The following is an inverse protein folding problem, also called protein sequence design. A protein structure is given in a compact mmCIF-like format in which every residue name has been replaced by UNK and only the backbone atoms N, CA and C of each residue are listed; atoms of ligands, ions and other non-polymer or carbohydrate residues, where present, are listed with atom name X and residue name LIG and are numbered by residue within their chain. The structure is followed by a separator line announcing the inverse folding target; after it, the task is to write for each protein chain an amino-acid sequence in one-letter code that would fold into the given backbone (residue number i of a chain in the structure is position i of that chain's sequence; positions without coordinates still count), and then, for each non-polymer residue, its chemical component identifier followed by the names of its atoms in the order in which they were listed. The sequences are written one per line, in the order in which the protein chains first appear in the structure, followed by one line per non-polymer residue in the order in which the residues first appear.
data_IF_835815030837
#
_entry.id   IF_835815030837
#
_cell.length_a   1.000
_cell.length_b   1.000
_cell.length_c   1.000
_cell.angle_alpha   90.00
_cell.angle_beta   90.00
_cell.angle_gamma   90.00
#
_symmetry.space_group_name_H-M   'P 1'
#
loop_
_entity.id
_entity.type
_entity.pdbx_description
1 polymer ?
#
# COMPACT_ATOMS: atom_id res chain seq x y z
N UNK A 1 12.61 6.46 -10.21
CA UNK A 1 11.24 7.51 -9.11
C UNK A 1 10.85 6.06 -8.77
N UNK A 2 10.49 6.03 -7.41
CA UNK A 2 9.89 4.53 -7.20
C UNK A 2 8.23 5.01 -6.65
N UNK A 3 7.25 4.15 -7.16
CA UNK A 3 6.11 4.87 -6.58
C UNK A 3 6.18 2.72 -5.70
N UNK A 4 5.08 3.17 -4.79
CA UNK A 4 4.20 2.36 -3.95
C UNK A 4 2.83 2.74 -3.81
N UNK A 5 2.67 1.21 -3.94
CA UNK A 5 0.60 1.69 -3.49
C UNK A 5 0.29 -0.17 -2.96
N UNK A 6 -0.84 0.30 -2.25
CA UNK A 6 -1.58 -0.41 -1.34
C UNK A 6 -2.83 -0.98 -1.95
N UNK A 7 -2.71 -2.31 -2.57
CA UNK A 7 -4.25 -2.65 -2.80
C UNK A 7 -5.22 -3.02 -2.39
N UNK A 8 -5.15 -3.34 -0.96
CA UNK A 8 -6.13 -3.11 0.18
C UNK A 8 -6.77 -2.08 0.39
N UNK A 9 -5.82 -0.94 0.06
CA UNK A 9 -6.30 0.53 0.41
C UNK A 9 -6.98 1.35 -0.61
N UNK A 10 -7.87 1.44 -1.97
CA UNK A 10 -8.08 2.57 -2.49
C UNK A 10 -7.41 3.87 -2.93
N UNK A 11 -6.86 3.79 -3.47
CA UNK A 11 -5.80 5.58 -3.38
C UNK A 11 -4.67 5.92 -3.23
N UNK A 12 -4.64 4.66 -1.79
CA UNK A 12 -3.35 4.84 -1.31
C UNK A 12 -1.98 5.05 -1.65
N UNK A 13 -1.21 5.61 -2.74
CA UNK A 13 0.16 5.64 -3.45
C UNK A 13 1.23 6.75 -2.95
N UNK A 14 2.09 6.65 -2.54
CA UNK A 14 3.05 7.48 -2.68
C UNK A 14 4.46 6.70 -3.68
N UNK A 15 5.09 8.29 -3.97
CA UNK A 15 6.44 7.91 -4.64
C UNK A 15 7.48 8.95 -3.51
N UNK A 16 8.82 8.47 -4.07
CA UNK A 16 9.86 8.42 -3.43
C UNK A 16 11.52 8.61 -4.27
N UNK A 17 12.37 9.07 -4.10
CA UNK A 17 13.48 8.65 -5.06
C UNK A 17 14.07 8.26 -4.13
N UNK A 18 14.38 7.28 -3.19
CA UNK A 18 15.26 5.86 -2.80
C UNK A 18 14.17 4.94 -2.02
N UNK A 19 14.34 3.34 -1.85
CA UNK A 19 12.98 2.62 -1.23
C UNK A 19 13.38 3.13 0.07
N UNK A 20 13.87 3.53 0.61
CA UNK A 20 13.95 3.62 2.46
C UNK A 20 13.06 5.01 2.21
N UNK A 21 12.99 6.10 1.14
CA UNK A 21 12.26 6.75 1.52
C UNK A 21 10.51 6.31 1.34
N UNK A 22 10.57 5.57 -0.06
CA UNK A 22 9.49 5.22 -0.30
C UNK A 22 8.53 4.14 1.20
N UNK A 23 9.30 3.82 1.59
CA UNK A 23 8.98 2.26 2.46
C UNK A 23 8.47 3.30 4.01
N UNK A 24 8.89 4.73 4.29
CA UNK A 24 8.47 5.20 5.41
C UNK A 24 7.77 6.34 4.44
N UNK A 25 7.29 6.42 3.40
CA UNK A 25 6.10 7.22 3.15
C UNK A 25 5.01 6.56 3.39
N UNK A 26 4.85 4.97 2.99
CA UNK A 26 3.99 4.30 2.16
C UNK A 26 3.38 4.25 4.08
N UNK A 27 3.97 3.83 5.03
CA UNK A 27 3.25 3.88 6.15
C UNK A 27 2.47 4.87 6.81
N UNK A 28 3.33 5.73 6.54
CA UNK A 28 2.61 7.24 6.99
C UNK A 28 0.64 7.22 5.95
N UNK A 29 1.25 7.05 5.17
CA UNK A 29 -0.09 6.93 4.01
C UNK A 29 -1.24 5.98 4.43
N UNK A 30 -0.55 4.98 4.77
CA UNK A 30 -1.03 3.77 5.09
C UNK A 30 -1.80 4.00 6.18
N UNK A 31 -1.48 4.62 7.90
CA UNK A 31 -1.59 5.52 8.73
C UNK A 31 -2.80 5.91 9.01
N UNK A 32 -2.44 7.46 7.72
CA UNK A 32 -3.56 8.46 7.29
C UNK A 32 -4.93 7.97 7.15
N UNK A 33 -4.51 7.10 6.22
CA UNK A 33 -6.12 6.40 5.55
C UNK A 33 -6.66 5.88 6.49
N UNK A 34 -6.28 4.86 7.43
CA UNK A 34 -6.54 4.06 8.73
C UNK A 34 -7.41 4.85 9.97
N UNK A 35 -6.50 5.67 10.04
CA UNK A 35 -7.43 7.03 10.96
C UNK A 35 -8.28 7.55 10.91
N UNK A 36 -8.56 7.97 9.14
CA UNK A 36 -9.50 8.93 8.72
C UNK A 36 -10.93 7.57 8.34
N UNK A 37 -10.47 6.36 7.81
CA UNK A 37 -11.37 5.29 7.39
C UNK A 37 -11.80 4.00 8.99
N UNK A 38 -11.41 4.95 10.25
CA UNK A 38 -11.54 4.47 11.56
C UNK A 38 -13.17 3.63 11.93
N UNK A 39 -14.22 3.46 10.76
CA UNK A 39 -15.36 2.77 10.79
C UNK A 39 -14.98 1.42 10.38
N UNK A 40 -14.13 1.32 8.97
CA UNK A 40 -13.74 0.36 8.08
C UNK A 40 -12.72 -1.38 8.64
N UNK A 41 -11.60 -0.39 9.61
CA UNK A 41 -10.89 -1.28 10.32
C UNK A 41 -10.73 -2.44 11.08
N UNK A 42 -11.84 -2.59 12.02
CA UNK A 42 -11.86 -3.48 12.58
C UNK A 42 -12.61 -4.74 11.82
N UNK A 43 -12.76 -4.73 10.04
CA UNK A 43 -13.58 -6.24 9.54
C UNK A 43 -12.51 -6.53 8.41
N UNK A 44 -11.45 -6.41 8.34
CA UNK A 44 -10.74 -6.70 7.30
C UNK A 44 -9.56 -7.49 7.96
N UNK A 45 -9.85 -9.04 8.07
CA UNK A 45 -8.03 -9.90 8.09
C UNK A 45 -6.97 -9.84 7.41
N UNK A 46 -6.10 -8.50 8.03
CA UNK A 46 -4.80 -8.65 6.80
C UNK A 46 -4.46 -10.06 6.64
N UNK A 47 -4.21 -10.56 6.54
CA UNK A 47 -3.52 -12.16 5.96
C UNK A 47 -2.83 -12.14 4.64
N UNK A 48 -1.56 -11.57 4.71
CA UNK A 48 -0.98 -11.82 3.40
C UNK A 48 -1.08 -13.12 2.75
N UNK A 49 -1.69 -13.69 2.05
CA UNK A 49 -1.64 -14.71 0.99
C UNK A 49 -0.10 -15.41 0.14
N UNK A 50 0.27 -14.32 -0.53
CA UNK A 50 1.18 -14.67 -1.62
C UNK A 50 0.79 -13.14 -2.78
N UNK A 51 1.92 -12.83 -3.30
CA UNK A 51 2.27 -12.34 -4.67
C UNK A 51 2.89 -13.17 -5.73
N UNK A 52 1.75 -13.21 -6.40
CA UNK A 52 2.25 -13.81 -8.07
C UNK A 52 2.56 -12.74 -8.74
N UNK A 53 3.71 -12.60 -9.71
CA UNK A 53 3.84 -11.72 -10.38
C UNK A 53 4.23 -12.78 -11.98
N UNK A 54 2.70 -12.08 -13.14
CA UNK A 54 3.00 -12.68 -14.57
C UNK A 54 3.41 -11.74 -15.35
N UNK A 55 4.04 -12.21 -16.35
CA UNK A 55 4.87 -11.13 -17.35
C UNK A 55 4.03 -11.83 -19.03
N UNK A 56 3.92 -11.18 -19.86
CA UNK A 56 2.52 -11.44 -21.15
C UNK A 56 3.77 -10.66 -21.86
N UNK A 57 4.48 -10.75 -22.94
CA UNK A 57 5.27 -10.31 -24.00
C UNK A 57 4.21 -10.51 -25.19
N UNK A 58 3.79 -9.38 -26.30
CA UNK A 58 2.83 -9.49 -27.56
C UNK A 58 4.03 -9.72 -28.81
#
# INVERSE_FOLDING_TARGET
MYVASVPELEGCHTQAKTLDELRERIKEAIHLYLEVESGIVETVPLEFVGIQKVEVSV
#
